data_IF_505271571531
#
_entry.id   IF_505271571531
#
_cell.length_a   1.000
_cell.length_b   1.000
_cell.length_c   1.000
_cell.angle_alpha   90.00
_cell.angle_beta   90.00
_cell.angle_gamma   90.00
#
_symmetry.space_group_name_H-M   'P 1'
#
loop_
_entity.id
_entity.type
_entity.pdbx_description
1 polymer ?
#
# COMPACT_ATOMS: atom_id res chain seq x y z
N UNK A 1 32.13 -20.48 -17.05
CA UNK A 1 31.47 -21.02 -17.80
C UNK A 1 31.13 -22.42 -17.69
N UNK A 2 29.88 -22.46 -16.58
CA UNK A 2 28.74 -23.06 -16.14
C UNK A 2 27.60 -23.47 -16.59
N UNK A 3 27.71 -22.76 -17.70
CA UNK A 3 25.90 -22.60 -18.81
C UNK A 3 25.72 -23.86 -19.23
N UNK A 4 26.57 -25.07 -19.47
CA UNK A 4 25.83 -26.06 -20.19
C UNK A 4 24.83 -27.18 -19.48
N UNK A 5 25.08 -27.34 -18.30
CA UNK A 5 24.22 -28.76 -17.57
C UNK A 5 23.63 -28.35 -16.40
N UNK A 6 23.77 -27.26 -15.78
CA UNK A 6 23.46 -27.12 -14.13
C UNK A 6 22.42 -26.16 -13.85
N UNK A 7 22.22 -25.04 -14.56
CA UNK A 7 21.23 -24.24 -14.00
C UNK A 7 22.06 -23.00 -13.31
N UNK A 8 21.06 -22.09 -12.98
CA UNK A 8 22.15 -21.17 -12.01
C UNK A 8 21.75 -21.65 -10.41
N UNK A 9 23.50 -20.90 -9.82
CA UNK A 9 23.82 -21.28 -8.71
C UNK A 9 23.55 -19.94 -7.61
N UNK A 10 23.92 -20.17 -6.74
CA UNK A 10 23.88 -19.04 -5.62
C UNK A 10 25.20 -18.19 -6.01
N UNK A 11 26.26 -18.19 -6.11
CA UNK A 11 27.47 -18.05 -6.63
C UNK A 11 27.26 -17.66 -7.95
N UNK A 12 26.54 -18.03 -8.87
CA UNK A 12 26.47 -17.08 -10.08
C UNK A 12 25.88 -16.07 -9.99
N UNK A 13 24.78 -15.75 -9.26
CA UNK A 13 24.00 -14.66 -8.72
C UNK A 13 24.75 -13.55 -8.45
N UNK A 14 25.47 -14.19 -7.53
CA UNK A 14 26.16 -12.64 -6.57
C UNK A 14 27.44 -12.74 -7.80
N UNK A 15 28.53 -13.52 -8.24
CA UNK A 15 29.44 -13.17 -9.62
C UNK A 15 28.94 -12.08 -10.38
N UNK A 16 27.21 -12.22 -10.81
CA UNK A 16 26.46 -11.26 -11.96
C UNK A 16 25.99 -9.93 -11.11
N UNK A 17 25.59 -9.98 -9.42
CA UNK A 17 25.52 -8.64 -8.96
C UNK A 17 26.91 -7.78 -8.66
N UNK A 18 28.16 -8.50 -8.32
CA UNK A 18 29.49 -8.12 -7.90
C UNK A 18 30.09 -7.18 -9.77
N UNK A 19 29.47 -7.95 -10.73
CA UNK A 19 29.75 -7.69 -11.90
C UNK A 19 29.02 -6.18 -12.56
N UNK A 20 27.61 -6.14 -11.72
CA UNK A 20 26.60 -5.35 -12.26
C UNK A 20 26.06 -6.12 -13.34
N UNK A 21 26.03 -7.33 -13.86
CA UNK A 21 25.29 -7.80 -14.93
C UNK A 21 23.71 -8.28 -14.88
N UNK A 22 23.34 -6.63 -14.99
CA UNK A 22 22.01 -6.61 -15.40
C UNK A 22 21.01 -7.42 -16.45
N UNK A 23 21.98 -7.82 -17.21
CA UNK A 23 21.09 -8.68 -18.33
C UNK A 23 21.14 -10.19 -17.98
N UNK A 24 22.65 -10.71 -17.44
CA UNK A 24 22.60 -12.16 -16.90
C UNK A 24 21.35 -12.39 -15.61
N UNK A 25 21.00 -11.17 -15.03
CA UNK A 25 20.64 -11.31 -13.91
C UNK A 25 18.69 -11.52 -14.27
N UNK A 26 18.39 -10.39 -15.68
CA UNK A 26 17.14 -10.33 -16.28
C UNK A 26 16.75 -11.81 -16.97
N UNK A 27 17.89 -12.71 -17.27
CA UNK A 27 17.89 -13.62 -18.05
C UNK A 27 17.37 -14.88 -17.07
N UNK A 28 18.46 -14.77 -15.90
CA UNK A 28 18.11 -15.53 -14.57
C UNK A 28 16.55 -15.94 -14.27
N UNK A 29 16.40 -14.55 -14.34
CA UNK A 29 14.68 -14.74 -13.63
C UNK A 29 14.23 -15.30 -14.84
N UNK A 30 13.99 -15.26 -16.10
CA UNK A 30 13.10 -16.23 -16.93
C UNK A 30 13.53 -17.62 -16.98
N UNK A 31 14.43 -17.81 -16.39
CA UNK A 31 14.92 -19.44 -17.14
C UNK A 31 14.87 -19.98 -15.34
N UNK A 32 15.01 -19.22 -14.21
CA UNK A 32 15.00 -19.86 -12.56
C UNK A 32 13.02 -20.59 -12.87
N UNK A 33 13.24 -22.30 -12.86
CA UNK A 33 11.73 -22.72 -12.92
C UNK A 33 11.31 -23.20 -11.89
N UNK A 34 10.98 -22.02 -10.63
CA UNK A 34 10.72 -22.46 -9.39
C UNK A 34 9.31 -23.02 -9.40
N UNK A 35 8.55 -23.51 -10.45
CA UNK A 35 7.20 -24.37 -10.11
C UNK A 35 7.62 -26.02 -10.05
N UNK A 36 8.86 -26.08 -10.51
CA UNK A 36 9.28 -27.34 -10.53
C UNK A 36 10.02 -27.51 -9.36
N UNK A 37 11.14 -27.07 -8.51
CA UNK A 37 11.57 -26.84 -7.53
C UNK A 37 11.75 -26.12 -6.95
N UNK A 38 11.52 -26.20 -5.45
CA UNK A 38 11.47 -24.73 -4.61
C UNK A 38 12.05 -24.86 -4.11
N UNK A 39 13.90 -24.80 -3.81
CA UNK A 39 14.52 -24.81 -3.70
C UNK A 39 15.09 -23.66 -4.92
N UNK A 40 14.77 -23.51 -6.08
CA UNK A 40 14.96 -22.45 -6.83
C UNK A 40 13.85 -21.23 -6.86
N UNK A 41 13.27 -21.55 -6.27
CA UNK A 41 12.49 -20.48 -5.65
C UNK A 41 13.27 -19.36 -4.63
N UNK A 42 13.96 -19.69 -3.89
CA UNK A 42 15.01 -19.10 -3.03
C UNK A 42 16.37 -18.25 -4.07
N UNK A 43 16.55 -19.11 -4.77
CA UNK A 43 17.57 -18.60 -5.76
C UNK A 43 16.92 -17.43 -6.81
N UNK A 44 15.49 -17.89 -7.08
CA UNK A 44 14.75 -16.43 -8.05
C UNK A 44 14.85 -15.06 -6.51
N UNK A 45 13.90 -15.17 -5.41
CA UNK A 45 14.85 -13.96 -4.56
C UNK A 45 15.68 -13.48 -4.52
N UNK A 46 17.16 -14.52 -4.35
CA UNK A 46 18.07 -13.48 -4.08
C UNK A 46 18.26 -13.43 -5.56
N UNK A 47 17.82 -13.18 -6.84
CA UNK A 47 18.22 -12.95 -8.16
C UNK A 47 17.69 -11.54 -8.04
N UNK A 48 15.79 -11.59 -7.21
CA UNK A 48 15.06 -10.11 -7.30
C UNK A 48 16.11 -9.18 -6.75
N UNK A 49 16.50 -9.63 -5.40
CA UNK A 49 17.16 -8.90 -4.05
C UNK A 49 18.48 -8.26 -5.13
N UNK A 50 19.15 -9.22 -5.87
CA UNK A 50 20.53 -8.21 -6.41
C UNK A 50 20.17 -7.61 -7.79
N UNK A 51 18.98 -7.54 -8.47
CA UNK A 51 18.09 -6.50 -9.20
C UNK A 51 18.02 -5.27 -8.35
N UNK A 52 17.52 -4.88 -7.18
CA UNK A 52 17.27 -4.21 -6.47
C UNK A 52 18.53 -3.69 -5.56
N UNK A 53 19.34 -4.36 -5.16
CA UNK A 53 20.73 -3.81 -5.03
C UNK A 53 21.59 -3.04 -6.53
N UNK A 54 21.42 -3.71 -7.31
CA UNK A 54 22.07 -3.04 -8.75
C UNK A 54 21.34 -1.38 -8.91
N UNK A 55 19.91 -1.63 -8.78
CA UNK A 55 18.70 -0.69 -9.79
C UNK A 55 19.49 -0.66 -11.54
N UNK A 56 18.78 0.85 -11.98
CA UNK A 56 18.56 0.74 -12.85
C UNK A 56 17.45 0.32 -13.36
N UNK A 57 16.94 1.24 -14.63
CA UNK A 57 15.67 1.31 -15.31
C UNK A 57 15.11 -0.37 -15.56
N UNK A 58 16.06 -1.02 -16.36
CA UNK A 58 15.40 -2.47 -16.47
C UNK A 58 15.10 -3.05 -15.48
N UNK A 59 15.95 -2.89 -14.67
CA UNK A 59 15.65 -3.90 -13.27
C UNK A 59 14.70 -3.46 -12.50
N UNK A 60 14.23 -1.93 -12.39
CA UNK A 60 12.66 -1.24 -11.99
C UNK A 60 11.76 -1.87 -12.68
N UNK A 61 11.96 -1.96 -14.28
CA UNK A 61 11.20 -2.39 -14.99
C UNK A 61 10.52 -3.96 -14.33
N UNK A 62 11.37 -4.57 -14.14
CA UNK A 62 11.43 -6.21 -13.76
C UNK A 62 10.82 -6.00 -12.21
N UNK A 63 10.88 -5.45 -11.52
CA UNK A 63 11.09 -5.73 -10.41
C UNK A 63 9.56 -4.73 -9.98
N UNK A 64 8.76 -4.07 -10.78
CA UNK A 64 7.46 -3.52 -10.89
C UNK A 64 6.70 -4.71 -11.29
N UNK A 65 7.51 -5.47 -12.25
CA UNK A 65 6.50 -6.44 -12.96
C UNK A 65 6.05 -7.90 -11.99
N UNK A 66 7.46 -8.19 -11.04
CA UNK A 66 7.36 -8.74 -10.22
C UNK A 66 6.30 -8.51 -8.36
N UNK A 67 5.56 -7.73 -9.15
CA UNK A 67 4.38 -7.04 -8.05
C UNK A 67 3.41 -7.58 -8.22
N UNK A 68 2.62 -7.84 -9.72
CA UNK A 68 1.86 -8.25 -9.80
C UNK A 68 1.76 -10.04 -10.85
N UNK A 69 3.04 -10.90 -10.01
CA UNK A 69 3.02 -12.39 -10.53
C UNK A 69 3.79 -12.62 -10.03
N UNK A 70 3.59 -14.20 -9.89
CA UNK A 70 4.55 -15.29 -9.10
C UNK A 70 4.56 -15.51 -7.60
N UNK A 71 5.69 -15.96 -7.20
CA UNK A 71 5.21 -16.04 -5.56
C UNK A 71 5.72 -15.61 -4.45
N UNK A 72 4.89 -15.44 -3.57
CA UNK A 72 4.91 -13.98 -2.83
C UNK A 72 6.02 -13.74 -2.00
N UNK A 73 6.90 -14.49 -2.18
CA UNK A 73 8.45 -14.50 -1.16
C UNK A 73 9.11 -13.62 -2.97
N UNK A 74 8.70 -13.80 -4.09
CA UNK A 74 9.07 -12.57 -4.98
C UNK A 74 8.75 -11.52 -4.86
N UNK A 75 7.42 -11.22 -4.79
CA UNK A 75 6.65 -9.95 -4.65
C UNK A 75 7.41 -9.07 -3.81
N UNK A 76 7.43 -9.82 -2.42
CA UNK A 76 8.12 -9.24 -1.20
C UNK A 76 9.49 -8.60 -1.14
N UNK A 77 10.37 -9.65 -2.26
CA UNK A 77 11.42 -8.92 -2.37
C UNK A 77 11.63 -7.61 -3.59
N UNK A 78 10.83 -8.04 -4.42
CA UNK A 78 10.60 -6.58 -5.20
C UNK A 78 10.34 -5.61 -4.56
N UNK A 79 8.88 -5.70 -3.86
CA UNK A 79 8.70 -4.55 -3.55
C UNK A 79 9.47 -3.62 -1.96
N UNK A 80 10.65 -4.39 -1.57
CA UNK A 80 11.49 -4.24 -0.69
C UNK A 80 12.39 -3.48 -1.48
N UNK A 81 13.00 -3.51 -2.38
CA UNK A 81 13.76 -3.14 -3.62
C UNK A 81 13.65 -2.11 -3.88
N UNK A 82 12.58 -1.80 -4.80
CA UNK A 82 11.38 -0.54 -5.02
C UNK A 82 11.47 0.65 -4.21
N UNK A 83 10.96 0.27 -2.69
CA UNK A 83 11.27 0.98 -1.44
C UNK A 83 12.52 1.32 -1.18
N UNK A 84 13.76 0.68 -0.78
CA UNK A 84 15.08 1.03 -0.86
C UNK A 84 15.77 2.16 -2.34
N UNK A 85 15.41 1.73 -3.23
CA UNK A 85 15.41 2.56 -4.57
C UNK A 85 14.64 3.90 -4.54
N UNK A 86 13.87 3.71 -3.50
CA UNK A 86 13.43 5.37 -3.51
C UNK A 86 12.12 5.41 -4.73
N UNK A 87 11.79 4.46 -5.69
CA UNK A 87 11.30 4.45 -7.25
C UNK A 87 9.60 4.73 -6.70
N UNK A 88 9.50 6.36 -7.08
CA UNK A 88 8.54 6.92 -7.24
C UNK A 88 7.49 6.16 -8.10
N UNK A 89 7.52 5.93 -8.95
CA UNK A 89 6.62 5.54 -9.89
C UNK A 89 6.05 4.11 -9.65
N UNK A 90 6.65 3.44 -8.47
CA UNK A 90 6.33 2.35 -8.30
C UNK A 90 5.17 2.08 -6.61
N UNK A 91 4.91 3.50 -6.10
CA UNK A 91 4.02 3.67 -5.66
C UNK A 91 2.37 2.88 -5.33
N UNK A 92 1.79 3.65 -7.32
CA UNK A 92 0.67 2.91 -7.08
C UNK A 92 0.75 1.02 -7.44
N UNK A 93 1.86 0.74 -7.85
CA UNK A 93 1.88 -0.98 -8.22
C UNK A 93 2.12 -1.32 -6.79
N UNK A 94 3.18 -0.77 -6.35
CA UNK A 94 2.70 -1.40 -5.04
C UNK A 94 1.00 -1.25 -4.27
N UNK A 95 0.71 -0.21 -4.28
CA UNK A 95 -0.71 -0.02 -3.44
C UNK A 95 -1.58 -1.41 -4.01
N UNK A 96 -1.90 -1.48 -5.37
CA UNK A 96 -2.95 -2.27 -6.60
C UNK A 96 -2.23 -3.76 -6.11
N UNK A 97 -1.10 -4.06 -5.63
CA UNK A 97 -0.53 -5.51 -4.98
C UNK A 97 -0.93 -6.05 -3.87
N UNK A 98 -1.21 -4.62 -2.80
CA UNK A 98 -2.24 -4.93 -1.43
C UNK A 98 -3.26 -5.12 -1.95
N UNK A 99 -3.60 -4.38 -2.32
CA UNK A 99 -5.14 -4.29 -3.06
C UNK A 99 -5.91 -5.88 -3.33
N UNK A 100 -4.92 -6.28 -4.30
CA UNK A 100 -4.90 -7.79 -4.97
C UNK A 100 -4.97 -8.82 -4.07
N UNK A 101 -3.82 -8.77 -3.08
CA UNK A 101 -3.84 -9.83 -2.44
C UNK A 101 -4.81 -10.00 -1.42
N UNK A 102 -5.46 -8.37 -0.90
CA UNK A 102 -6.96 -8.65 -0.08
C UNK A 102 -8.31 -9.02 -1.22
N UNK A 103 -7.86 -8.57 -1.95
CA UNK A 103 -9.30 -9.11 -2.77
C UNK A 103 -9.25 -10.82 -3.33
N UNK A 104 -7.94 -11.17 -3.08
CA UNK A 104 -7.66 -12.53 -3.20
C UNK A 104 -7.73 -13.73 -2.18
N UNK A 105 -8.43 -12.42 -1.17
CA UNK A 105 -8.44 -13.58 0.33
C UNK A 105 -7.02 -13.73 0.99
N UNK A 106 -5.77 -13.27 0.00
CA UNK A 106 -4.19 -14.08 0.69
C UNK A 106 -4.62 -13.03 2.02
N UNK A 107 -3.19 -13.52 2.71
CA UNK A 107 -2.65 -12.65 4.04
C UNK A 107 -2.18 -11.12 3.61
N UNK A 108 -2.45 -10.08 3.12
CA UNK A 108 -1.84 -9.06 3.36
C UNK A 108 -0.74 -8.73 3.66
N UNK A 109 0.77 -7.98 2.89
CA UNK A 109 1.77 -7.92 3.39
C UNK A 109 1.90 -6.44 3.91
N UNK A 110 2.59 -6.48 5.05
CA UNK A 110 2.84 -4.85 5.44
C UNK A 110 3.71 -4.31 4.74
N UNK A 111 5.06 -5.17 3.93
CA UNK A 111 5.98 -5.00 3.54
C UNK A 111 5.52 -3.66 2.56
N UNK A 112 4.51 -3.73 1.60
CA UNK A 112 4.01 -2.96 0.36
C UNK A 112 3.81 -1.67 0.88
N UNK A 113 3.15 -1.68 2.38
CA UNK A 113 3.06 -0.45 3.16
C UNK A 113 4.49 0.08 3.94
N UNK A 114 5.33 -0.64 4.12
CA UNK A 114 6.94 -0.45 4.16
C UNK A 114 7.72 0.03 2.86
N UNK A 115 7.29 -0.19 1.83
CA UNK A 115 7.70 -0.02 0.49
C UNK A 115 7.30 1.31 0.70
N UNK A 116 5.87 1.66 0.56
CA UNK A 116 5.50 2.76 0.05
C UNK A 116 5.75 4.45 1.08
N UNK A 117 6.17 3.85 2.97
CA UNK A 117 6.75 4.96 3.43
C UNK A 117 8.47 5.41 3.21
N UNK A 118 9.16 4.40 2.51
CA UNK A 118 10.42 4.61 2.10
C UNK A 118 10.45 5.33 0.93
N UNK A 119 9.48 5.48 0.04
CA UNK A 119 9.61 5.86 -1.17
C UNK A 119 9.21 7.18 -0.59
N UNK A 120 8.15 8.01 0.25
CA UNK A 120 7.43 8.95 0.56
C UNK A 120 7.23 10.07 0.06
N UNK A 121 6.84 9.98 -1.35
CA UNK A 121 6.24 10.89 -2.37
C UNK A 121 4.89 11.31 -2.01
N UNK A 122 4.45 12.59 -2.47
CA UNK A 122 2.89 12.97 -2.24
C UNK A 122 1.86 11.86 -2.34
N UNK A 123 2.09 10.65 -3.83
CA UNK A 123 1.15 9.63 -4.02
C UNK A 123 1.14 8.49 -3.00
N UNK A 124 2.75 8.47 -2.39
CA UNK A 124 2.85 7.17 -1.58
C UNK A 124 1.85 7.56 -0.24
N UNK A 125 2.13 8.82 0.12
CA UNK A 125 1.88 8.82 1.44
C UNK A 125 -0.36 9.56 1.49
N UNK A 126 -0.67 9.91 0.17
CA UNK A 126 -1.49 9.43 -0.21
C UNK A 126 -2.44 8.01 -0.37
N UNK A 127 -1.57 7.15 -1.01
CA UNK A 127 -1.78 5.69 -0.70
C UNK A 127 -1.62 4.87 1.01
N UNK A 128 -1.17 5.72 1.40
CA UNK A 128 -0.85 5.15 3.03
C UNK A 128 -2.28 5.81 3.84
N UNK A 129 -2.65 6.50 3.84
CA UNK A 129 -3.77 6.93 4.25
C UNK A 129 -4.95 6.51 3.82
N UNK A 130 -5.13 6.19 2.36
CA UNK A 130 -6.31 5.26 2.11
C UNK A 130 -5.89 3.68 2.15
N UNK A 131 -4.46 3.15 2.92
CA UNK A 131 -4.85 1.70 3.62
C UNK A 131 -4.70 2.12 5.07
N UNK A 132 -5.62 3.44 5.65
CA UNK A 132 -6.15 3.50 6.79
C UNK A 132 -7.51 3.39 6.41
N UNK A 133 -7.71 3.46 5.83
CA UNK A 133 -9.72 3.46 5.17
C UNK A 133 -9.91 1.99 5.00
N UNK A 134 -8.91 0.73 4.90
CA UNK A 134 -9.20 -0.80 4.65
C UNK A 134 -9.87 -1.38 6.08
N UNK A 135 -11.33 -2.01 5.61
CA UNK A 135 -11.81 -2.58 7.21
C UNK A 135 -11.96 -4.30 6.73
N UNK A 136 -12.32 -4.20 7.56
CA UNK A 136 -12.07 -5.83 8.54
C UNK A 136 -13.31 -6.63 7.20
N UNK A 137 -14.65 -6.10 6.25
CA UNK A 137 -15.51 -6.35 5.26
C UNK A 137 -14.60 -6.61 4.02
N UNK A 138 -13.73 -6.16 3.67
CA UNK A 138 -12.64 -6.04 2.55
C UNK A 138 -11.78 -6.70 3.15
N UNK A 139 -11.19 -7.26 3.96
CA UNK A 139 -10.38 -8.51 4.13
C UNK A 139 -11.46 -9.71 4.25
N UNK A 140 -11.53 -10.47 3.87
CA UNK A 140 -12.74 -11.70 3.62
C UNK A 140 -12.45 -12.69 5.25
N UNK A 141 -13.61 -12.43 6.09
CA UNK A 141 -13.31 -12.89 7.39
C UNK A 141 -12.54 -13.15 8.26
N UNK A 142 -11.02 -12.43 8.26
CA UNK A 142 -9.65 -13.09 8.60
C UNK A 142 -9.87 -11.50 9.38
N UNK A 143 -8.95 -12.13 10.77
CA UNK A 143 -9.27 -11.01 12.10
C UNK A 143 -8.92 -9.99 12.26
N UNK A 144 -9.59 -9.05 12.83
CA UNK A 144 -9.50 -7.66 13.16
C UNK A 144 -7.98 -7.48 13.45
N UNK A 145 -7.43 -8.63 13.61
CA UNK A 145 -5.77 -8.29 13.97
C UNK A 145 -5.43 -7.81 12.35
N UNK A 146 -5.34 -8.20 11.54
CA UNK A 146 -5.05 -8.38 9.78
C UNK A 146 -5.07 -6.69 9.78
N UNK A 147 -6.44 -5.95 9.54
CA UNK A 147 -6.83 -4.82 9.28
C UNK A 147 -6.00 -3.57 10.56
N UNK A 148 -6.29 -4.34 11.99
CA UNK A 148 -5.04 -3.67 12.95
C UNK A 148 -3.82 -3.32 12.40
N UNK A 149 -2.91 -4.42 11.82
CA UNK A 149 -2.16 -4.78 11.14
C UNK A 149 -1.73 -3.87 10.25
N UNK A 150 -2.40 -3.45 9.31
CA UNK A 150 -2.20 -2.78 8.07
C UNK A 150 -2.60 -1.39 8.40
N UNK A 151 -3.44 -0.72 9.37
CA UNK A 151 -3.55 0.44 10.02
C UNK A 151 -1.95 0.73 10.42
N UNK A 152 -1.94 -0.09 11.66
CA UNK A 152 -0.68 0.68 12.65
C UNK A 152 0.92 0.59 11.93
N UNK A 153 0.85 -0.72 10.43
CA UNK A 153 1.81 -0.47 9.54
C UNK A 153 1.78 1.66 9.24
N UNK A 154 0.81 1.69 8.61
CA UNK A 154 0.45 2.85 7.71
C UNK A 154 0.87 4.26 8.41
N UNK A 155 0.07 3.88 9.42
CA UNK A 155 0.33 5.03 10.86
C UNK A 155 1.76 5.15 10.99
N UNK A 156 2.43 3.89 11.64
CA UNK A 156 3.90 3.85 11.57
C UNK A 156 4.97 5.02 9.89
N UNK A 157 4.27 4.24 9.28
CA UNK A 157 5.33 4.62 8.11
C UNK A 157 4.62 6.75 8.03
N UNK A 158 3.45 6.85 7.65
CA UNK A 158 3.45 8.48 7.63
C UNK A 158 3.57 9.13 8.65
N UNK A 159 3.83 8.05 10.12
CA UNK A 159 4.47 9.22 11.32
C UNK A 159 6.22 9.65 10.80
N UNK A 160 6.95 8.74 10.11
CA UNK A 160 8.90 8.60 9.32
C UNK A 160 8.53 10.05 8.74
N UNK A 161 7.77 10.13 7.36
CA UNK A 161 7.53 10.86 6.23
C UNK A 161 7.58 11.86 7.17
N UNK A 162 7.99 13.31 6.41
CA UNK A 162 7.81 14.71 6.64
C UNK A 162 6.79 15.26 6.05
N UNK A 163 6.08 15.78 6.22
CA UNK A 163 4.37 16.24 5.82
C UNK A 163 3.15 14.84 5.93
N UNK A 164 3.58 14.07 6.70
CA UNK A 164 2.93 12.82 6.20
C UNK A 164 1.40 12.77 7.37
N UNK A 165 1.56 13.36 8.72
CA UNK A 165 1.06 13.76 9.56
C UNK A 165 0.10 14.90 8.88
N UNK A 166 0.34 15.98 8.25
CA UNK A 166 -0.24 17.25 8.11
C UNK A 166 -1.12 16.78 7.37
N UNK A 167 -0.33 15.70 6.06
CA UNK A 167 -1.55 15.71 5.50
C UNK A 167 -2.75 14.74 5.79
N UNK A 168 -2.22 13.91 6.69
CA UNK A 168 -3.65 12.78 7.18
C UNK A 168 -4.88 13.93 8.06
N UNK A 169 -4.42 15.01 8.85
CA UNK A 169 -4.62 16.24 9.51
C UNK A 169 -5.88 17.10 8.38
N UNK A 170 -4.82 17.12 7.79
CA UNK A 170 -5.70 17.84 5.89
C UNK A 170 -7.03 16.92 5.68
N UNK A 171 -5.97 15.92 5.32
CA UNK A 171 -7.52 15.01 4.69
C UNK A 171 -8.78 14.55 5.89
N UNK A 172 -8.39 14.66 7.05
CA UNK A 172 -9.31 14.59 8.08
C UNK A 172 -10.19 15.93 8.05
N UNK A 173 -9.66 17.11 8.29
CA UNK A 173 -10.35 18.29 8.57
C UNK A 173 -11.19 18.68 7.04
N UNK A 174 -10.59 18.20 5.59
CA UNK A 174 -11.62 18.31 4.29
C UNK A 174 -12.44 17.61 4.59
N UNK A 175 -12.43 16.28 5.20
CA UNK A 175 -13.98 15.81 5.30
C UNK A 175 -14.82 15.66 6.00
N UNK A 176 -14.41 16.58 7.59
CA UNK A 176 -14.88 16.90 8.82
C UNK A 176 -15.76 18.40 8.00
N UNK A 177 -15.06 19.41 7.39
CA UNK A 177 -15.61 20.37 6.42
C UNK A 177 -16.38 19.72 5.26
N UNK A 178 -16.66 18.82 4.46
CA UNK A 178 -17.78 18.40 3.40
C UNK A 178 -18.86 17.79 4.42
N UNK A 179 -18.37 17.09 5.67
CA UNK A 179 -19.78 16.88 6.35
C UNK A 179 -20.23 17.77 7.16
N UNK A 180 -19.89 19.68 7.13
CA UNK A 180 -20.79 20.37 7.98
C UNK A 180 -20.40 20.76 9.27
N UNK A 181 -19.29 20.20 9.57
CA UNK A 181 -18.67 20.45 11.11
C UNK A 181 -17.57 21.45 11.12
N UNK A 182 -17.93 23.17 10.62
CA UNK A 182 -17.61 24.04 10.85
C UNK A 182 -18.58 25.00 11.62
N UNK A 183 -19.59 24.99 12.58
CA UNK A 183 -19.97 26.15 12.93
C UNK A 183 -19.01 27.15 13.64
N UNK A 184 -18.58 27.76 12.36
CA UNK A 184 -17.69 29.20 12.92
C UNK A 184 -18.96 30.14 12.46
N UNK A 185 -19.31 30.92 13.53
CA UNK A 185 -20.11 31.89 13.21
C UNK A 185 -20.25 32.94 12.32
N UNK A 186 -21.60 32.28 11.23
CA UNK A 186 -22.03 33.65 10.26
C UNK A 186 -23.40 33.80 10.06
N UNK A 187 -24.30 34.32 10.78
CA UNK A 187 -25.66 34.79 10.43
C UNK A 187 -26.13 35.52 9.31
N UNK A 188 -26.62 34.06 8.69
CA UNK A 188 -27.36 35.36 7.30
C UNK A 188 -27.90 34.10 6.49
N UNK A 189 -29.51 34.73 6.72
CA UNK A 189 -30.81 33.44 6.63
C UNK A 189 -30.58 33.39 5.18
N UNK A 190 -30.92 32.35 4.43
CA UNK A 190 -31.86 32.43 3.44
C UNK A 190 -32.50 30.77 3.61
N UNK A 191 -34.21 30.56 3.79
CA UNK A 191 -35.16 30.26 3.79
C UNK A 191 -35.10 29.38 2.50
N UNK A 192 -34.97 27.85 2.68
CA UNK A 192 -36.22 27.18 1.50
C UNK A 192 -35.58 25.57 1.45
N UNK A 193 -37.30 25.06 2.43
CA UNK A 193 -37.11 23.57 2.92
C UNK A 193 -36.56 22.60 2.20
N UNK A 194 -35.79 21.43 2.81
CA UNK A 194 -35.75 20.38 2.38
C UNK A 194 -34.93 19.59 3.44
N UNK A 195 -35.38 19.74 5.28
CA UNK A 195 -34.52 18.92 6.29
C UNK A 195 -34.21 17.49 6.44
N UNK A 196 -35.11 16.74 5.62
CA UNK A 196 -35.04 15.09 5.87
C UNK A 196 -33.93 14.78 5.16
N UNK A 197 -33.95 15.57 4.07
CA UNK A 197 -33.11 14.14 2.83
C UNK A 197 -31.47 14.66 3.27
N UNK A 198 -30.97 15.87 3.45
CA UNK A 198 -29.66 16.62 3.67
C UNK A 198 -29.36 15.68 5.18
N UNK A 199 -29.95 15.53 6.34
CA UNK A 199 -29.67 14.98 7.57
C UNK A 199 -29.64 13.03 7.37
N UNK A 200 -30.16 12.81 6.07
CA UNK A 200 -30.06 11.25 5.66
C UNK A 200 -28.82 11.07 4.71
N UNK A 201 -28.62 11.97 3.62
CA UNK A 201 -27.08 11.66 3.09
C UNK A 201 -25.90 12.17 3.76
N UNK A 202 -25.91 13.72 5.19
CA UNK A 202 -25.16 13.17 5.64
C UNK A 202 -24.85 12.02 7.11
N UNK A 203 -26.02 11.28 7.12
CA UNK A 203 -25.30 10.14 7.86
C UNK A 203 -25.00 8.93 6.96
N UNK A 204 -25.28 8.97 6.04
CA UNK A 204 -24.85 7.90 4.54
C UNK A 204 -23.27 8.29 4.76
N UNK A 205 -22.80 9.58 4.60
CA UNK A 205 -21.11 9.65 3.89
C UNK A 205 -20.25 10.14 5.63
N UNK A 206 -21.42 10.18 6.78
CA UNK A 206 -20.40 10.06 8.49
C UNK A 206 -20.15 8.17 7.92
N UNK A 207 -21.36 7.40 8.10
CA UNK A 207 -21.42 6.02 7.66
C UNK A 207 -20.43 5.29 6.68
N UNK A 208 -20.39 6.11 6.00
CA UNK A 208 -19.10 5.69 4.71
C UNK A 208 -17.50 5.89 5.31
N UNK A 209 -17.21 7.02 6.06
CA UNK A 209 -16.02 7.31 6.38
C UNK A 209 -15.70 6.90 7.65
N UNK A 210 -16.98 6.52 8.54
CA UNK A 210 -16.30 5.54 9.52
C UNK A 210 -16.13 4.17 8.82
N UNK A 211 -16.87 3.38 7.68
CA UNK A 211 -16.48 1.98 7.14
C UNK A 211 -15.03 2.40 6.16
N UNK A 212 -14.93 3.21 5.87
CA UNK A 212 -13.24 3.65 5.57
C UNK A 212 -12.10 4.14 6.52
N UNK A 213 -12.38 4.34 7.88
CA UNK A 213 -11.59 4.37 8.36
C UNK A 213 -10.81 5.90 9.02
N UNK A 214 -11.37 6.62 8.11
CA UNK A 214 -11.50 8.25 8.45
C UNK A 214 -11.50 8.62 9.76
N UNK A 215 -12.43 7.93 9.93
CA UNK A 215 -12.79 8.68 11.97
C UNK A 215 -13.28 6.82 12.72
N UNK A 216 -12.47 7.37 13.72
CA UNK A 216 -13.22 6.52 14.76
C UNK A 216 -14.51 6.49 15.39
N UNK A 217 -14.85 5.12 16.01
CA UNK A 217 -16.29 5.01 16.47
C UNK A 217 -16.75 6.57 17.21
N UNK A 218 -15.76 6.65 18.35
CA UNK A 218 -15.94 7.66 19.27
C UNK A 218 -16.02 9.13 18.77
N UNK A 219 -15.46 9.43 17.52
CA UNK A 219 -15.87 10.71 16.32
C UNK A 219 -16.92 10.42 15.47
N UNK A 220 -17.17 9.12 15.05
CA UNK A 220 -18.59 9.11 14.59
C UNK A 220 -19.58 9.27 15.55
N UNK A 221 -19.95 8.71 16.68
CA UNK A 221 -20.91 9.30 17.87
C UNK A 221 -21.44 10.34 17.88
N UNK A 222 -19.79 11.23 18.25
CA UNK A 222 -19.71 12.66 18.42
C UNK A 222 -21.07 13.37 17.10
N UNK A 223 -19.98 13.22 15.77
CA UNK A 223 -20.42 13.50 14.40
C UNK A 223 -22.22 13.22 14.29
N UNK A 224 -22.39 11.85 14.23
CA UNK A 224 -23.50 11.88 14.38
C UNK A 224 -24.69 12.34 15.55
N UNK A 225 -24.32 12.08 16.40
CA UNK A 225 -25.12 13.45 17.36
C UNK A 225 -25.31 14.76 17.17
N UNK A 226 -24.36 15.81 16.71
CA UNK A 226 -24.68 16.39 16.11
C UNK A 226 -25.43 16.54 14.79
N UNK A 227 -25.36 15.72 14.12
CA UNK A 227 -26.10 15.89 12.41
C UNK A 227 -27.63 15.41 13.02
N UNK A 228 -27.88 14.80 13.87
CA UNK A 228 -29.21 14.35 14.47
C UNK A 228 -29.64 15.36 15.46
N UNK A 229 -29.01 16.05 15.97
CA UNK A 229 -29.38 17.42 17.12
C UNK A 229 -29.85 17.39 18.52
N UNK A 230 -29.41 15.66 19.00
CA UNK A 230 -29.15 15.98 20.22
C UNK A 230 -28.02 15.67 21.09
#
# INVERSE_FOLDING_TARGET
MGWLFGGYTKEDISQMEESADIDGLLKATEEIDYTKDIAKGGLLVATVEALGRIGGERAIEKLIWFLGGGYWPHRMAAAKALGNLKVTRAAKPLYDALEEEIARELEPRIEYIGALGKIGNEEAIDLLIRALGIQEDDIYARSASTVAGIHAAAEKELNKIPGGKERLSQRLKSVKTALGGDNGDNTKKSNTGSGGDDKFTKLKELKEMLSEGLIDEDEFKQMKKEILGK
#
